data_IF_822133576131
#
_entry.id   IF_822133576131
#
_cell.length_a   1.000
_cell.length_b   1.000
_cell.length_c   1.000
_cell.angle_alpha   90.00
_cell.angle_beta   90.00
_cell.angle_gamma   90.00
#
_symmetry.space_group_name_H-M   'P 1'
#
loop_
_entity.id
_entity.type
_entity.pdbx_description
1 polymer ?
#
# COMPACT_ATOMS: atom_id res chain seq x y z
N UNK A 1 -6.70 -8.69 -17.83
CA UNK A 1 -5.53 -8.54 -17.40
C UNK A 1 -4.50 -9.57 -17.53
N UNK A 2 -2.95 -9.21 -17.05
CA UNK A 2 -2.11 -10.17 -17.52
C UNK A 2 -2.10 -11.28 -17.02
N UNK A 3 -1.89 -12.71 -17.75
CA UNK A 3 -2.55 -13.73 -16.97
C UNK A 3 -1.47 -14.16 -15.48
N UNK A 4 -2.26 -13.63 -14.49
CA UNK A 4 -1.36 -13.95 -13.07
C UNK A 4 -0.98 -15.58 -13.02
N UNK A 5 -2.40 -16.80 -14.00
CA UNK A 5 -2.01 -17.64 -13.15
C UNK A 5 -0.58 -18.20 -13.32
N UNK A 6 -0.01 -18.45 -14.06
CA UNK A 6 2.04 -18.61 -14.39
C UNK A 6 2.23 -18.05 -13.29
N UNK A 7 1.94 -17.01 -13.03
CA UNK A 7 2.89 -17.14 -11.28
C UNK A 7 2.55 -17.90 -9.72
N UNK A 8 0.69 -17.61 -9.89
CA UNK A 8 0.42 -18.28 -9.10
C UNK A 8 0.26 -19.99 -8.73
N UNK A 9 0.71 -20.36 -10.42
CA UNK A 9 1.28 -22.05 -10.41
C UNK A 9 2.53 -22.49 -10.10
N UNK A 10 3.52 -21.19 -10.30
CA UNK A 10 4.68 -21.29 -10.28
C UNK A 10 5.02 -21.05 -8.61
N UNK A 11 4.39 -20.41 -7.83
CA UNK A 11 4.42 -20.37 -6.57
C UNK A 11 3.75 -21.04 -5.73
N UNK A 12 3.05 -22.22 -6.17
CA UNK A 12 1.99 -23.01 -5.64
C UNK A 12 3.55 -24.63 -5.65
N UNK A 13 4.39 -24.21 -5.99
CA UNK A 13 5.23 -25.02 -6.24
C UNK A 13 6.31 -25.81 -4.85
N UNK A 14 6.08 -24.43 -4.33
CA UNK A 14 6.97 -24.09 -2.82
C UNK A 14 6.07 -24.74 -1.60
N UNK A 15 6.51 -24.87 -0.24
CA UNK A 15 5.76 -25.52 0.96
C UNK A 15 5.10 -24.50 1.50
N UNK A 16 3.67 -24.87 1.32
CA UNK A 16 2.40 -23.99 1.64
C UNK A 16 2.85 -22.81 2.84
N UNK A 17 2.79 -21.32 2.65
CA UNK A 17 2.89 -20.96 3.90
C UNK A 17 1.91 -21.15 4.59
N UNK A 18 0.54 -21.44 4.63
CA UNK A 18 -0.38 -21.66 5.70
C UNK A 18 -0.28 -22.59 6.69
N UNK A 19 0.83 -23.56 6.06
CA UNK A 19 1.28 -24.58 7.31
C UNK A 19 1.93 -24.02 8.09
N UNK A 20 2.64 -22.80 8.07
CA UNK A 20 3.73 -22.11 8.87
C UNK A 20 2.95 -20.78 10.01
N UNK A 21 1.56 -20.58 9.55
CA UNK A 21 0.93 -19.61 10.23
C UNK A 21 0.34 -20.83 11.46
N UNK A 22 -0.08 -21.65 11.44
CA UNK A 22 -0.46 -22.34 12.50
C UNK A 22 -2.03 -21.77 12.77
N UNK A 23 -2.74 -21.22 14.63
CA UNK A 23 -3.54 -20.92 14.97
C UNK A 23 -4.09 -19.67 14.51
N UNK A 24 -3.01 -19.30 13.74
CA UNK A 24 -2.66 -17.79 12.94
C UNK A 24 -3.52 -17.50 11.60
N UNK A 25 -4.20 -18.93 11.50
CA UNK A 25 -4.93 -18.88 9.83
C UNK A 25 -6.41 -18.46 10.46
N UNK A 26 -6.35 -17.98 11.82
CA UNK A 26 -8.14 -17.73 12.23
C UNK A 26 -7.34 -16.16 12.47
N UNK A 27 -8.32 -14.81 12.71
CA UNK A 27 -8.12 -13.82 13.27
C UNK A 27 -9.48 -13.71 14.13
N UNK A 28 -9.36 -13.36 15.40
CA UNK A 28 -10.43 -12.88 16.17
C UNK A 28 -10.74 -10.92 16.34
N UNK A 29 -9.55 -10.76 15.98
CA UNK A 29 -8.96 -9.29 16.58
C UNK A 29 -10.28 -8.26 15.83
N UNK A 30 -10.06 -7.33 16.04
CA UNK A 30 -11.84 -5.93 15.82
C UNK A 30 -10.56 -6.02 14.21
N UNK A 31 -11.68 -5.59 13.18
CA UNK A 31 -11.12 -4.84 12.06
C UNK A 31 -10.28 -3.40 12.33
N UNK A 32 -9.41 -2.93 11.89
CA UNK A 32 -9.23 -1.75 12.42
C UNK A 32 -9.16 -0.66 11.00
N UNK A 33 -8.81 -1.23 10.26
CA UNK A 33 -7.85 -0.83 8.72
C UNK A 33 -9.18 -1.27 7.83
N UNK A 34 -9.80 0.01 7.08
CA UNK A 34 -10.64 -0.39 5.87
C UNK A 34 -9.24 -0.04 4.57
N UNK A 35 -8.70 -0.64 4.26
CA UNK A 35 -7.95 -0.20 3.11
C UNK A 35 -8.93 -0.17 1.47
N UNK A 36 -8.32 0.63 0.72
CA UNK A 36 -9.81 1.44 -0.31
C UNK A 36 -8.58 1.25 -1.96
N UNK A 37 -8.66 0.52 -2.48
CA UNK A 37 -8.27 0.27 -3.32
C UNK A 37 -8.87 0.85 -4.62
N UNK A 38 -8.87 2.58 -5.07
CA UNK A 38 -9.92 3.32 -5.83
C UNK A 38 -9.91 3.12 -7.68
N UNK A 39 -8.90 2.67 -8.00
CA UNK A 39 -8.34 2.62 -9.04
C UNK A 39 -6.63 2.11 -9.61
N UNK A 40 -6.43 1.36 -11.10
CA UNK A 40 -5.48 1.07 -11.10
C UNK A 40 -4.61 2.30 -12.45
N UNK A 41 -5.40 3.52 -12.65
CA UNK A 41 -4.76 4.18 -13.66
C UNK A 41 -3.59 5.15 -12.66
N UNK A 42 -2.76 5.58 -13.40
CA UNK A 42 -1.46 5.41 -13.08
C UNK A 42 -0.52 6.34 -14.00
N UNK A 43 0.13 7.47 -13.80
CA UNK A 43 1.01 8.17 -14.82
C UNK A 43 2.29 7.42 -14.46
N UNK A 44 2.55 6.07 -14.13
CA UNK A 44 3.67 5.33 -13.74
C UNK A 44 3.41 4.22 -13.68
N UNK A 45 4.45 3.48 -14.58
CA UNK A 45 4.62 1.91 -14.66
C UNK A 45 5.73 1.01 -14.07
N UNK A 46 5.79 1.63 -12.61
CA UNK A 46 6.72 0.76 -11.73
C UNK A 46 7.28 -0.43 -12.61
N UNK A 47 7.82 -1.04 -11.88
CA UNK A 47 8.32 -2.50 -11.86
C UNK A 47 8.88 -3.31 -10.96
N UNK A 48 8.03 -2.91 -9.47
CA UNK A 48 7.96 -3.41 -8.40
C UNK A 48 5.92 -3.60 -8.14
N UNK A 49 5.37 -2.87 -9.37
CA UNK A 49 3.65 -2.37 -8.97
C UNK A 49 3.16 -4.44 -8.47
N UNK A 50 2.68 -4.46 -7.76
CA UNK A 50 2.01 -5.84 -7.45
C UNK A 50 1.02 -5.74 -8.02
N UNK A 51 -0.12 -4.36 -8.05
CA UNK A 51 -1.23 -4.36 -8.69
C UNK A 51 -1.27 -4.06 -10.19
N UNK A 52 0.07 -4.12 -10.61
CA UNK A 52 -0.13 -3.63 -12.29
C UNK A 52 -0.79 -2.44 -12.44
N UNK A 53 -0.47 -1.26 -11.69
CA UNK A 53 -0.99 -0.21 -12.42
C UNK A 53 -0.22 0.73 -13.29
N UNK A 54 -0.91 1.12 -14.27
CA UNK A 54 -0.28 1.75 -15.58
C UNK A 54 -0.72 2.99 -16.06
N UNK A 55 -0.47 3.78 -17.27
CA UNK A 55 -1.27 4.56 -17.93
C UNK A 55 -2.39 4.17 -18.81
N UNK A 56 -1.84 2.96 -19.26
CA UNK A 56 -2.78 2.01 -20.11
C UNK A 56 -3.97 1.41 -19.48
N UNK A 57 -3.82 1.72 -17.99
CA UNK A 57 -5.35 1.15 -17.21
C UNK A 57 -6.72 2.37 -17.05
N UNK A 58 -7.80 1.69 -16.80
CA UNK A 58 -8.68 2.71 -17.05
C UNK A 58 -9.44 2.15 -15.60
N UNK A 59 -9.44 1.26 -15.01
CA UNK A 59 -10.33 0.65 -13.98
C UNK A 59 -10.49 1.59 -12.97
N UNK A 60 -11.41 2.08 -12.63
CA UNK A 60 -11.69 3.01 -11.25
C UNK A 60 -12.72 3.06 -10.31
N UNK A 61 -13.18 3.18 -9.08
CA UNK A 61 -14.17 2.52 -8.32
C UNK A 61 -15.20 3.51 -8.39
N UNK A 62 -15.99 3.64 -8.80
CA UNK A 62 -17.46 4.27 -8.65
C UNK A 62 -18.00 5.00 -7.53
N UNK A 63 -18.32 6.28 -7.79
CA UNK A 63 -19.04 7.07 -6.62
C UNK A 63 -19.92 6.04 -5.83
N UNK A 64 -20.37 5.19 -6.29
CA UNK A 64 -21.44 4.44 -5.42
C UNK A 64 -20.68 3.15 -4.42
N UNK A 65 -19.83 3.05 -5.26
CA UNK A 65 -18.50 1.94 -4.72
C UNK A 65 -17.83 2.77 -3.50
N UNK A 66 -17.45 3.97 -3.33
CA UNK A 66 -16.98 4.78 -2.49
C UNK A 66 -18.31 5.35 -1.19
N UNK A 67 -19.25 5.61 -1.80
CA UNK A 67 -20.18 5.42 -0.44
C UNK A 67 -20.74 3.83 0.13
N UNK A 68 -20.60 3.39 -0.08
CA UNK A 68 -20.74 2.19 0.48
C UNK A 68 -19.20 1.71 1.27
N UNK A 69 -18.03 1.94 0.20
CA UNK A 69 -17.23 2.32 1.47
C UNK A 69 -17.19 2.70 2.94
N UNK A 70 -17.74 4.22 2.71
CA UNK A 70 -17.74 5.18 3.98
C UNK A 70 -18.74 4.37 4.85
N UNK A 71 -20.11 4.04 4.40
CA UNK A 71 -21.02 3.44 5.06
C UNK A 71 -20.57 2.22 6.03
N UNK A 72 -19.71 1.14 5.31
CA UNK A 72 -19.63 -0.09 6.01
C UNK A 72 -17.99 0.23 7.43
N UNK A 73 -17.67 1.73 6.84
CA UNK A 73 -16.47 2.19 7.64
C UNK A 73 -17.14 2.67 8.98
N UNK A 74 -18.27 3.57 8.73
CA UNK A 74 -19.00 3.67 9.79
C UNK A 74 -19.60 2.66 10.68
N UNK A 75 -20.46 1.67 10.32
CA UNK A 75 -21.24 0.35 10.44
C UNK A 75 -20.18 -0.67 11.26
N UNK A 76 -19.31 -0.76 10.51
CA UNK A 76 -18.46 -1.83 11.24
C UNK A 76 -17.68 -1.01 12.35
N UNK A 77 -17.03 0.08 12.83
CA UNK A 77 -16.46 1.21 13.29
C UNK A 77 -14.87 0.85 13.42
N UNK A 78 -14.20 0.99 12.09
CA UNK A 78 -13.02 0.81 11.29
C UNK A 78 -12.36 2.17 12.39
N UNK A 79 -11.06 2.58 12.29
CA UNK A 79 -10.24 3.87 12.69
C UNK A 79 -9.83 4.58 11.58
N UNK A 80 -9.45 3.51 10.63
CA UNK A 80 -8.52 3.87 9.82
C UNK A 80 -8.48 3.97 8.27
N UNK A 81 -8.77 4.62 7.59
CA UNK A 81 -8.92 4.67 6.41
C UNK A 81 -7.49 4.71 4.97
N UNK A 82 -7.24 4.08 4.71
CA UNK A 82 -6.01 3.38 3.80
C UNK A 82 -6.14 3.66 2.16
N UNK A 83 -6.23 5.12 1.96
CA UNK A 83 -6.53 5.21 0.21
C UNK A 83 -5.42 4.71 -0.48
N UNK A 84 -5.53 3.54 -1.26
CA UNK A 84 -4.41 3.00 -2.32
C UNK A 84 -4.63 3.26 -3.81
N UNK A 85 -4.11 2.44 -4.82
CA UNK A 85 -4.03 2.21 -6.00
C UNK A 85 -3.59 2.09 -7.04
N UNK A 86 -3.29 2.78 -8.29
CA UNK A 86 -2.36 3.35 -9.00
C UNK A 86 -2.06 4.38 -8.40
N UNK A 87 -2.78 5.58 -8.76
CA UNK A 87 -2.34 7.15 -8.48
C UNK A 87 -3.89 7.34 -8.49
N UNK A 88 -4.00 7.58 -6.53
CA UNK A 88 -5.55 7.38 -6.38
C UNK A 88 -5.76 8.84 -6.73
N UNK A 89 -4.94 9.85 -6.81
CA UNK A 89 -5.59 10.83 -6.87
C UNK A 89 -6.27 11.16 -8.85
N UNK A 90 -5.78 10.36 -9.60
CA UNK A 90 -6.75 10.15 -10.38
C UNK A 90 -8.12 9.64 -10.86
N UNK A 91 -8.57 9.28 -9.69
CA UNK A 91 -10.03 8.97 -9.35
C UNK A 91 -10.82 10.14 -9.83
N UNK A 92 -11.98 10.79 -10.19
CA UNK A 92 -12.73 11.57 -10.26
C UNK A 92 -13.54 11.82 -9.26
N UNK A 93 -13.78 11.30 -8.08
CA UNK A 93 -14.78 11.42 -6.79
C UNK A 93 -13.41 11.41 -5.55
N UNK A 94 -12.15 11.34 -6.17
CA UNK A 94 -11.09 11.42 -5.27
C UNK A 94 -10.60 12.75 -3.89
N UNK A 95 -11.39 13.72 -4.57
CA UNK A 95 -11.39 14.85 -3.97
C UNK A 95 -12.61 14.74 -2.99
N UNK A 96 -13.68 14.51 -3.71
CA UNK A 96 -14.62 14.65 -2.74
C UNK A 96 -14.60 13.21 -1.52
N UNK A 97 -14.30 12.17 -1.89
CA UNK A 97 -13.81 11.08 -1.48
C UNK A 97 -12.75 11.25 0.18
N UNK A 98 -12.03 12.13 0.06
CA UNK A 98 -11.51 12.53 0.86
C UNK A 98 -11.71 13.15 2.11
N UNK A 99 -12.48 14.41 1.32
CA UNK A 99 -13.41 15.41 1.85
C UNK A 99 -14.48 14.70 3.25
N UNK A 100 -14.95 13.64 2.43
CA UNK A 100 -15.81 12.53 3.37
C UNK A 100 -15.46 11.58 4.34
N UNK A 101 -14.30 11.30 4.05
CA UNK A 101 -13.25 10.39 4.74
C UNK A 101 -12.87 11.30 5.94
N UNK A 102 -12.50 12.35 5.75
CA UNK A 102 -11.27 12.94 6.94
C UNK A 102 -13.30 13.76 7.86
N UNK A 103 -14.05 13.86 7.19
CA UNK A 103 -15.30 14.50 7.94
C UNK A 103 -16.01 13.69 9.00
N UNK A 104 -15.24 11.84 8.90
CA UNK A 104 -15.52 10.98 9.86
C UNK A 104 -15.17 10.96 11.13
N UNK A 105 -13.89 12.05 11.11
CA UNK A 105 -13.38 11.55 12.26
C UNK A 105 -11.71 10.36 12.16
N UNK A 106 -11.91 9.80 11.36
CA UNK A 106 -10.78 8.87 11.16
C UNK A 106 -9.41 9.15 10.78
N UNK A 107 -8.77 8.11 11.13
CA UNK A 107 -6.83 8.57 10.48
C UNK A 107 -7.52 8.43 8.86
N UNK A 108 -7.41 9.33 7.54
CA UNK A 108 -7.15 9.05 6.30
C UNK A 108 -5.66 8.67 6.41
N UNK A 109 -5.53 7.70 5.42
CA UNK A 109 -4.23 7.65 4.71
C UNK A 109 -4.01 7.59 3.14
N UNK A 110 -3.12 8.46 2.77
CA UNK A 110 -2.90 8.19 1.31
C UNK A 110 -2.08 7.96 1.05
N UNK A 111 -1.57 6.48 0.11
CA UNK A 111 -0.67 6.15 -0.65
C UNK A 111 -0.75 6.87 -2.19
N UNK A 112 0.28 7.52 -2.26
CA UNK A 112 0.61 8.86 -3.38
C UNK A 112 2.20 8.28 -3.95
N UNK A 113 2.54 8.66 -5.15
CA UNK A 113 3.73 8.24 -5.71
C UNK A 113 4.06 9.80 -5.97
N UNK A 114 3.53 10.97 -5.24
CA UNK A 114 3.68 12.61 -5.18
C UNK A 114 3.96 13.23 -6.67
N UNK A 115 4.57 12.26 -7.46
CA UNK A 115 5.05 13.04 -8.51
C UNK A 115 3.83 13.66 -9.34
N UNK A 116 2.85 12.75 -9.32
CA UNK A 116 0.91 13.14 -9.72
C UNK A 116 0.70 14.16 -9.48
N UNK A 117 1.08 14.90 -8.45
CA UNK A 117 0.84 16.30 -7.99
C UNK A 117 1.71 17.63 -8.91
N UNK A 118 2.47 17.22 -9.52
CA UNK A 118 2.95 18.24 -10.85
C UNK A 118 2.35 18.53 -12.04
N UNK A 119 1.09 17.16 -12.55
CA UNK A 119 1.03 17.03 -13.42
C UNK A 119 -0.45 18.37 -13.53
N UNK A 120 -0.83 18.75 -14.54
CA UNK A 120 -1.96 19.66 -14.92
C UNK A 120 -3.13 18.72 -13.77
N UNK A 121 -3.48 20.20 -13.30
CA UNK A 121 -5.05 19.50 -12.25
C UNK A 121 -4.76 18.53 -10.77
N UNK A 122 -3.61 18.53 -11.08
CA UNK A 122 -3.26 17.81 -9.68
C UNK A 122 -2.33 19.04 -8.57
N UNK A 123 -1.97 20.19 -9.11
CA UNK A 123 -0.66 20.71 -8.25
C UNK A 123 -1.43 20.72 -6.93
N UNK A 124 -2.81 21.01 -6.73
CA UNK A 124 -3.48 21.61 -5.43
C UNK A 124 -4.06 20.52 -4.61
N UNK A 125 -3.77 19.26 -4.78
CA UNK A 125 -3.41 18.22 -4.07
C UNK A 125 -3.34 18.23 -2.30
N UNK A 126 -2.00 18.75 -2.86
CA UNK A 126 -1.06 18.72 -1.35
C UNK A 126 -1.98 20.03 -0.47
N UNK A 127 -2.19 20.85 -0.75
CA UNK A 127 -2.94 21.43 0.18
C UNK A 127 -3.91 21.24 0.37
N UNK A 128 -4.76 20.36 -0.36
CA UNK A 128 -6.12 19.77 -0.01
C UNK A 128 -5.39 18.78 1.31
N UNK A 129 -4.45 17.76 1.21
CA UNK A 129 -4.03 17.08 2.25
C UNK A 129 -3.80 17.75 3.39
N UNK A 130 -3.18 18.60 3.31
CA UNK A 130 -2.79 19.66 4.73
C UNK A 130 -3.99 20.09 5.37
N UNK A 131 -4.91 20.46 4.23
CA UNK A 131 -6.28 20.91 4.80
C UNK A 131 -7.09 20.38 5.76
N UNK A 132 -7.08 18.82 5.04
CA UNK A 132 -8.32 17.69 6.00
C UNK A 132 -7.35 16.84 7.21
N UNK A 133 -5.63 17.10 6.98
CA UNK A 133 -5.07 16.40 7.97
C UNK A 133 -4.62 14.73 7.40
N UNK A 134 -4.75 15.20 6.23
CA UNK A 134 -3.98 13.40 5.60
C UNK A 134 -3.07 12.85 6.10
N UNK A 135 -2.73 11.92 6.14
CA UNK A 135 -1.40 11.26 6.42
C UNK A 135 -0.82 11.24 5.06
N UNK A 136 0.54 11.00 4.67
CA UNK A 136 0.59 11.13 3.16
C UNK A 136 2.16 9.68 3.22
N UNK A 137 1.45 8.75 2.92
CA UNK A 137 2.60 7.73 2.97
C UNK A 137 2.69 7.58 0.79
N UNK A 138 4.21 8.19 1.25
CA UNK A 138 4.75 8.52 -0.42
C UNK A 138 5.73 7.38 -0.73
N UNK A 139 5.77 6.56 -1.84
CA UNK A 139 6.51 5.63 -2.35
C UNK A 139 8.27 6.70 -2.96
N UNK A 140 9.28 6.11 -1.93
CA UNK A 140 10.53 6.53 -2.58
C UNK A 140 11.58 5.48 -2.23
N UNK A 141 11.63 4.48 -3.32
CA UNK A 141 12.62 3.20 -3.07
C UNK A 141 13.71 3.38 -2.76
N UNK A 142 14.34 4.76 -3.05
CA UNK A 142 16.03 5.14 -3.08
C UNK A 142 15.39 7.02 -2.52
N UNK A 143 16.97 7.26 -2.09
CA UNK A 143 17.20 8.58 -1.99
C UNK A 143 18.07 9.29 -3.14
N UNK A 144 18.97 8.11 -3.96
CA UNK A 144 19.49 7.92 -4.77
C UNK A 144 18.86 7.72 -6.43
N UNK A 145 18.62 9.15 -6.67
CA UNK A 145 18.20 9.38 -8.24
C UNK A 145 17.99 8.15 -8.86
N UNK A 146 19.21 7.71 -9.44
CA UNK A 146 19.68 6.69 -10.56
C UNK A 146 18.90 5.24 -9.77
N UNK A 147 19.11 5.03 -8.71
CA UNK A 147 18.27 3.56 -8.14
C UNK A 147 16.56 3.84 -8.03
N UNK A 148 16.55 5.01 -7.86
CA UNK A 148 14.82 5.32 -7.58
C UNK A 148 14.62 4.83 -8.99
N UNK A 149 14.89 5.90 -10.26
CA UNK A 149 14.46 6.06 -11.71
C UNK A 149 14.47 4.37 -11.79
N UNK A 150 15.41 3.84 -12.28
CA UNK A 150 15.52 2.17 -12.13
C UNK A 150 14.39 1.28 -11.73
N UNK A 151 13.46 1.62 -10.60
CA UNK A 151 12.79 1.15 -10.16
C UNK A 151 11.32 1.50 -10.62
N UNK A 152 11.08 2.95 -10.85
CA UNK A 152 9.71 3.07 -10.83
C UNK A 152 9.91 4.14 -12.57
N UNK A 153 10.89 4.55 -13.23
CA UNK A 153 10.99 5.22 -14.18
C UNK A 153 11.49 6.10 -14.40
N UNK A 154 12.58 6.46 -15.37
CA UNK A 154 12.84 7.78 -15.91
C UNK A 154 12.39 9.07 -15.11
N UNK A 155 12.94 10.34 -14.76
CA UNK A 155 12.18 11.33 -14.83
C UNK A 155 11.21 11.95 -13.51
N UNK A 156 11.21 10.25 -12.71
CA UNK A 156 10.40 10.18 -11.52
C UNK A 156 10.27 11.03 -10.63
N UNK A 157 12.02 10.78 -10.04
CA UNK A 157 12.88 11.34 -9.21
C UNK A 157 12.50 12.41 -8.57
N UNK A 158 12.44 14.19 -9.19
CA UNK A 158 12.79 15.38 -9.04
C UNK A 158 11.20 15.71 -8.89
N UNK A 159 10.25 15.29 -9.32
CA UNK A 159 8.92 15.77 -9.38
C UNK A 159 8.43 14.99 -7.63
N UNK A 160 8.79 14.12 -7.12
CA UNK A 160 8.87 13.59 -5.98
C UNK A 160 9.63 14.39 -4.95
N UNK A 161 10.46 14.49 -5.15
CA UNK A 161 11.49 15.70 -4.09
C UNK A 161 10.74 16.66 -4.44
N UNK A 162 10.77 17.83 -5.09
CA UNK A 162 9.46 18.86 -4.99
C UNK A 162 8.37 19.22 -4.33
N UNK A 163 7.64 18.14 -4.60
CA UNK A 163 6.21 17.63 -3.78
C UNK A 163 6.66 17.07 -2.43
N UNK A 164 7.48 16.66 -2.04
CA UNK A 164 7.94 15.98 -0.61
C UNK A 164 8.45 17.53 0.12
N UNK A 165 9.42 18.37 -1.01
CA UNK A 165 9.76 19.33 -0.11
C UNK A 165 8.31 20.53 0.16
N UNK A 166 7.46 20.76 -0.52
CA UNK A 166 6.33 21.74 -0.55
C UNK A 166 5.33 21.11 0.64
N UNK A 167 5.52 19.46 0.48
CA UNK A 167 4.54 18.61 2.00
C UNK A 167 5.15 19.35 3.09
N UNK A 168 6.50 19.15 3.21
CA UNK A 168 7.53 20.13 4.42
C UNK A 168 7.40 21.12 4.36
N UNK A 169 7.05 22.01 3.51
CA UNK A 169 6.70 23.29 3.45
C UNK A 169 5.58 24.14 4.13
N UNK A 170 4.47 22.65 3.76
CA UNK A 170 2.88 22.98 4.63
C UNK A 170 2.95 22.27 5.63
N UNK A 171 4.10 21.62 6.64
CA UNK A 171 3.89 21.22 7.83
C UNK A 171 4.10 20.15 8.25
N UNK A 172 3.98 19.44 6.97
CA UNK A 172 4.30 17.86 7.05
C UNK A 172 5.92 17.25 7.53
N UNK A 173 6.31 16.21 8.36
CA UNK A 173 7.09 15.77 8.82
C UNK A 173 8.09 16.55 9.98
N UNK A 174 7.08 18.01 10.69
CA UNK A 174 7.54 18.55 11.33
C UNK A 174 7.32 18.30 12.45
N UNK A 175 6.55 17.50 13.06
CA UNK A 175 5.82 17.25 13.98
C UNK A 175 4.71 17.96 14.64
N UNK A 176 3.95 17.54 15.95
CA UNK A 176 3.07 17.80 16.56
C UNK A 176 2.54 19.48 16.50
N UNK A 177 1.42 19.86 15.84
CA UNK A 177 1.04 20.92 15.51
C UNK A 177 1.55 22.12 14.31
N UNK A 178 2.36 21.09 13.52
CA UNK A 178 2.98 22.13 12.15
C UNK A 178 2.43 22.56 11.49
N UNK A 179 1.35 22.01 11.17
CA UNK A 179 0.03 22.16 10.26
C UNK A 179 -0.97 23.52 10.27
N UNK A 180 -1.75 23.26 9.33
CA UNK A 180 -2.90 24.33 9.41
C UNK A 180 -3.69 24.10 10.61
N UNK A 181 -4.27 25.19 11.39
CA UNK A 181 -4.85 25.15 12.17
C UNK A 181 -4.21 24.52 13.82
N UNK A 182 -2.95 24.22 13.80
CA UNK A 182 -2.68 23.02 14.60
C UNK A 182 -2.54 21.60 14.76
N UNK A 183 -2.89 21.08 13.27
CA UNK A 183 -2.59 19.84 12.97
C UNK A 183 -1.23 18.98 12.99
N UNK A 184 -1.69 18.03 13.32
CA UNK A 184 -0.26 16.90 13.01
C UNK A 184 -0.48 16.65 11.84
N UNK A 185 0.74 16.54 11.00
CA UNK A 185 0.80 16.44 9.17
C UNK A 185 1.96 15.57 9.24
N UNK A 186 1.53 14.08 9.07
CA UNK A 186 2.30 12.73 9.13
C UNK A 186 2.48 12.54 7.57
N UNK A 187 4.31 12.77 7.25
CA UNK A 187 4.62 11.77 5.62
C UNK A 187 5.22 11.16 6.47
N UNK A 188 5.05 9.90 5.48
CA UNK A 188 5.64 8.54 6.23
C UNK A 188 5.80 7.90 4.91
N UNK A 189 7.30 7.32 4.45
CA UNK A 189 8.04 6.75 3.46
C UNK A 189 7.91 5.35 3.51
N UNK A 190 7.85 4.69 2.35
CA UNK A 190 7.64 3.14 1.61
C UNK A 190 9.01 3.28 0.73
N UNK A 191 9.71 2.48 1.65
CA UNK A 191 11.23 2.08 0.67
C UNK A 191 10.79 0.50 0.55
N UNK A 192 10.86 0.48 -1.13
CA UNK A 192 10.79 -1.44 -1.87
C UNK A 192 12.39 -1.85 -2.01
N UNK A 193 12.88 -3.03 -2.03
CA UNK A 193 14.23 -3.22 -2.53
C UNK A 193 14.39 -3.24 -4.02
N UNK A 194 15.57 -2.80 -4.71
CA UNK A 194 15.47 -2.89 -6.21
C UNK A 194 16.03 -4.34 -6.56
N UNK A 195 14.79 -5.17 -6.77
CA UNK A 195 14.83 -6.49 -7.33
C UNK A 195 14.81 -7.44 -6.39
N UNK A 196 15.14 -8.87 -6.47
CA UNK A 196 14.91 -10.35 -5.76
C UNK A 196 16.10 -9.99 -4.59
N UNK A 197 15.54 -9.43 -3.40
CA UNK A 197 16.83 -8.91 -2.42
C UNK A 197 15.45 -8.67 -1.46
N UNK A 198 15.82 -8.95 0.13
CA UNK A 198 15.02 -8.65 1.07
C UNK A 198 15.43 -7.33 1.21
N UNK A 199 14.73 -6.68 2.40
CA UNK A 199 14.94 -5.22 2.67
C UNK A 199 15.99 -5.64 3.81
N UNK A 200 16.73 -4.44 3.80
CA UNK A 200 17.62 -4.41 5.19
C UNK A 200 16.76 -3.87 6.63
N UNK A 201 17.66 -3.96 7.53
CA UNK A 201 16.82 -3.78 8.61
C UNK A 201 16.15 -1.94 8.79
N UNK A 202 15.07 -2.26 9.07
CA UNK A 202 14.25 -0.94 9.22
C UNK A 202 14.35 0.44 9.54
N UNK A 203 15.31 0.21 10.87
CA UNK A 203 15.89 1.15 11.79
C UNK A 203 16.90 1.76 11.14
N UNK A 204 18.08 1.04 10.90
CA UNK A 204 19.08 1.46 9.79
C UNK A 204 19.00 1.89 9.11
N UNK A 205 17.88 1.82 7.95
CA UNK A 205 17.41 2.35 6.57
C UNK A 205 16.61 3.84 6.89
N UNK A 206 15.69 3.84 8.04
CA UNK A 206 15.40 5.14 8.18
C UNK A 206 16.21 6.41 8.65
N UNK A 207 17.02 5.70 9.59
CA UNK A 207 18.50 6.60 10.20
C UNK A 207 18.77 7.38 8.68
N UNK A 208 18.98 6.18 8.25
CA UNK A 208 19.93 6.85 7.00
C UNK A 208 18.85 7.58 6.25
N UNK A 209 18.11 7.37 5.79
CA UNK A 209 17.18 8.10 4.76
C UNK A 209 16.87 9.55 5.47
N UNK A 210 16.39 9.69 6.61
CA UNK A 210 16.41 10.80 7.60
C UNK A 210 17.22 11.72 7.23
N UNK A 211 19.02 11.34 7.49
CA UNK A 211 19.65 11.59 7.52
C UNK A 211 19.91 12.62 6.13
N UNK A 212 20.25 11.43 4.75
CA UNK A 212 20.61 11.60 3.46
C UNK A 212 19.32 12.82 3.20
N UNK A 213 17.95 12.36 3.15
CA UNK A 213 17.29 13.65 2.54
C UNK A 213 17.02 14.84 3.37
N UNK A 214 17.07 15.12 4.98
CA UNK A 214 17.53 16.45 5.07
C UNK A 214 18.83 17.65 4.55
N UNK A 215 19.73 16.40 4.48
CA UNK A 215 21.48 16.97 3.79
C UNK A 215 21.23 17.40 2.46
N UNK A 216 20.16 16.52 1.96
CA UNK A 216 21.16 16.61 0.27
C UNK A 216 19.56 17.55 0.00
N UNK A 217 17.91 17.54 0.63
CA UNK A 217 17.03 17.98 -0.34
C UNK A 217 16.25 18.82 0.49
N UNK A 218 16.61 18.66 2.16
CA UNK A 218 16.01 19.82 3.23
C UNK A 218 14.62 19.10 3.33
N UNK A 219 14.55 17.97 3.38
CA UNK A 219 12.72 16.87 3.62
C UNK A 219 13.06 16.67 4.79
N UNK A 220 12.42 16.61 6.11
CA UNK A 220 11.72 15.65 6.85
C UNK A 220 10.74 14.62 6.68
N UNK A 221 10.84 13.09 7.76
CA UNK A 221 9.66 12.97 7.33
C UNK A 221 9.71 12.24 8.67
N UNK A 222 8.19 11.36 9.18
CA UNK A 222 8.10 10.53 10.18
C UNK A 222 8.67 9.54 10.82
N UNK A 223 8.24 8.39 9.26
CA UNK A 223 8.12 6.80 9.01
C UNK A 223 8.68 6.58 8.13
N UNK A 224 10.01 5.18 8.19
CA UNK A 224 10.15 4.27 7.00
C UNK A 224 9.95 3.09 7.10
N UNK A 225 8.95 2.89 6.43
CA UNK A 225 8.23 1.53 6.00
C UNK A 225 8.98 0.66 4.92
N UNK A 226 9.82 -0.47 5.67
CA UNK A 226 10.63 -1.27 4.73
C UNK A 226 9.75 -2.62 3.69
N UNK A 227 9.29 -2.15 2.76
CA UNK A 227 8.78 -3.25 2.27
C UNK A 227 8.97 -4.50 1.21
N UNK A 228 9.33 -5.61 1.49
CA UNK A 228 9.82 -6.68 0.49
C UNK A 228 8.82 -7.10 -0.61
N UNK A 229 9.21 -7.03 -2.12
CA UNK A 229 8.58 -7.14 -2.89
C UNK A 229 7.75 -8.55 -2.82
N UNK A 230 6.16 -7.89 -2.58
CA UNK A 230 5.88 -9.38 -2.64
C UNK A 230 5.74 -10.19 -4.64
N UNK A 231 5.86 -12.00 -4.29
CA UNK A 231 6.30 -12.52 -5.36
C UNK A 231 5.08 -12.66 -6.42
N UNK A 232 4.00 -11.39 -6.47
CA UNK A 232 3.05 -11.28 -7.26
C UNK A 232 2.94 -10.06 -8.50
N UNK A 233 2.31 -9.70 -8.88
CA UNK A 233 1.90 -8.92 -9.90
C UNK A 233 3.11 -8.83 -11.52
N UNK A 234 3.49 -7.41 -11.40
CA UNK A 234 4.21 -7.02 -12.46
C UNK A 234 5.90 -7.72 -11.63
N UNK A 235 5.73 -7.74 -10.58
CA UNK A 235 7.19 -8.23 -10.09
C UNK A 235 7.23 -9.87 -10.09
N UNK A 236 6.64 -10.56 -10.08
CA UNK A 236 6.22 -11.97 -10.07
C UNK A 236 6.38 -12.46 -11.33
N UNK A 237 6.13 -11.99 -12.52
CA UNK A 237 6.09 -11.93 -13.73
C UNK A 237 7.62 -11.77 -14.36
N UNK A 238 8.09 -10.69 -13.72
CA UNK A 238 9.31 -10.49 -13.85
C UNK A 238 10.10 -11.58 -13.40
N UNK A 239 10.08 -12.05 -12.46
CA UNK A 239 10.98 -13.02 -11.58
C UNK A 239 10.98 -14.30 -12.36
N UNK A 240 9.26 -14.89 -12.73
CA UNK A 240 9.17 -15.83 -13.96
C UNK A 240 10.29 -15.13 -15.37
N UNK A 241 10.03 -14.35 -15.95
CA UNK A 241 10.85 -13.97 -17.13
C UNK A 241 12.04 -14.12 -17.45
N UNK A 242 13.09 -13.89 -15.78
CA UNK A 242 14.31 -13.64 -15.73
C UNK A 242 14.97 -15.26 -14.59
N UNK A 243 14.05 -16.10 -14.41
CA UNK A 243 14.57 -17.56 -13.69
C UNK A 243 15.12 -16.91 -12.89
N UNK A 244 14.35 -15.87 -11.87
CA UNK A 244 14.97 -15.68 -10.41
C UNK A 244 13.64 -16.04 -9.64
N UNK A 245 12.51 -16.70 -9.80
CA UNK A 245 11.40 -16.83 -9.25
C UNK A 245 12.01 -17.60 -7.98
N UNK A 246 12.77 -19.04 -8.03
CA UNK A 246 13.33 -19.98 -7.30
C UNK A 246 14.34 -19.08 -6.24
N UNK A 247 15.10 -18.45 -6.56
CA UNK A 247 16.23 -17.44 -5.95
C UNK A 247 15.51 -16.75 -4.79
N UNK A 248 14.64 -16.35 -5.54
CA UNK A 248 13.81 -15.46 -4.73
C UNK A 248 12.89 -15.71 -3.72
N UNK A 249 12.38 -17.04 -3.70
CA UNK A 249 11.35 -17.63 -2.93
C UNK A 249 12.21 -18.46 -1.86
N UNK A 250 13.60 -19.12 -2.40
CA UNK A 250 14.28 -19.67 -1.33
C UNK A 250 15.02 -18.49 -0.34
N UNK A 251 15.16 -17.24 -0.71
CA UNK A 251 15.64 -16.16 -0.01
C UNK A 251 14.14 -15.96 1.16
N UNK A 252 12.83 -15.85 0.39
CA UNK A 252 11.90 -15.29 1.87
C UNK A 252 11.35 -16.66 2.11
N UNK A 253 11.78 -17.66 2.11
CA UNK A 253 11.65 -19.23 2.89
C UNK A 253 12.25 -19.41 3.56
N UNK A 254 13.83 -19.48 3.79
CA UNK A 254 14.66 -19.23 4.23
C UNK A 254 15.00 -18.13 5.34
N UNK A 255 14.08 -17.05 5.30
CA UNK A 255 14.29 -15.76 6.21
C UNK A 255 12.85 -15.61 7.02
N UNK A 256 12.03 -16.38 6.04
CA UNK A 256 10.65 -16.60 7.63
C UNK A 256 11.20 -16.47 8.78
N UNK A 257 10.36 -15.90 9.48
CA UNK A 257 10.12 -15.06 10.96
C UNK A 257 9.24 -15.51 11.53
N UNK A 258 8.72 -16.55 12.16
CA UNK A 258 7.58 -16.40 12.79
C UNK A 258 6.99 -15.32 13.75
N UNK A 259 7.94 -14.97 14.43
CA UNK A 259 7.37 -13.55 14.87
C UNK A 259 6.76 -12.51 14.87
N UNK A 260 7.16 -12.21 13.13
CA UNK A 260 6.23 -11.57 12.56
C UNK A 260 4.59 -11.89 12.10
N UNK A 261 3.91 -13.36 12.18
CA UNK A 261 3.40 -13.61 11.71
C UNK A 261 1.70 -12.96 12.58
N UNK A 262 1.72 -12.73 13.79
CA UNK A 262 0.70 -12.07 14.69
C UNK A 262 0.65 -10.67 14.18
N UNK A 263 1.52 -10.03 13.55
CA UNK A 263 1.36 -8.42 12.88
C UNK A 263 0.92 -8.12 11.40
N UNK A 264 0.81 -9.59 11.04
CA UNK A 264 0.63 -9.02 9.37
C UNK A 264 -0.59 -8.10 9.36
N UNK A 265 -0.87 -7.40 8.50
CA UNK A 265 -1.61 -6.49 8.32
C UNK A 265 -3.18 -7.68 7.84
N UNK A 266 -2.75 -8.29 7.45
CA UNK A 266 -4.50 -9.20 7.03
C UNK A 266 -5.36 -9.36 7.90
N UNK A 267 -4.73 -9.26 9.74
CA UNK A 267 -5.33 -9.82 10.60
C UNK A 267 -6.34 -9.07 11.22
N UNK A 268 -5.85 -7.25 10.60
CA UNK A 268 -6.87 -6.40 11.23
C UNK A 268 -7.20 -5.54 10.35
N UNK A 269 -6.74 -5.67 8.83
CA UNK A 269 -7.32 -5.11 8.07
C UNK A 269 -8.49 -6.08 6.76
N UNK A 270 -9.24 -5.04 6.33
CA UNK A 270 -9.90 -5.65 5.17
C UNK A 270 -9.67 -4.58 3.70
N UNK A 271 -9.27 -5.04 2.46
CA UNK A 271 -8.80 -4.38 1.33
C UNK A 271 -10.31 -4.70 0.42
N UNK A 272 -10.64 -3.40 -0.44
CA UNK A 272 -11.58 -3.47 -1.20
C UNK A 272 -10.91 -2.73 -2.79
N UNK A 273 -11.11 -3.73 -3.60
CA UNK A 273 -10.58 -3.45 -5.08
C UNK A 273 -11.83 -2.51 -5.73
N UNK A 274 -11.20 -1.79 -6.24
CA UNK A 274 -11.95 -1.17 -7.26
C UNK A 274 -13.64 -1.45 -7.94
N UNK A 275 -13.06 -2.80 -8.07
CA UNK A 275 -14.56 -3.26 -8.42
C UNK A 275 -16.12 -3.58 -6.87
N UNK A 276 -15.41 -3.12 -5.82
CA UNK A 276 -15.95 -4.01 -4.77
C UNK A 276 -15.71 -5.02 -3.75
N UNK A 277 -15.37 -5.54 -4.73
CA UNK A 277 -14.61 -7.18 -4.10
C UNK A 277 -13.69 -7.37 -2.96
N UNK A 278 -13.69 -8.36 -1.89
CA UNK A 278 -12.89 -8.14 -0.58
C UNK A 278 -11.63 -9.09 -0.39
N UNK A 279 -10.45 -8.32 0.12
CA UNK A 279 -9.63 -9.11 0.23
C UNK A 279 -9.12 -9.36 1.21
N UNK A 280 -8.61 -10.18 1.79
CA UNK A 280 -7.48 -9.88 3.03
C UNK A 280 -6.29 -8.67 3.37
N UNK A 281 -6.12 -8.67 2.17
CA UNK A 281 -4.94 -7.35 1.84
C UNK A 281 -4.38 -7.27 0.32
N UNK A 282 -3.78 -5.68 0.33
CA UNK A 282 -3.94 -5.85 -1.19
C UNK A 282 -2.90 -7.01 -1.57
N UNK A 283 -2.06 -7.54 -1.12
CA UNK A 283 -1.27 -8.54 -1.83
C UNK A 283 -2.34 -9.72 -2.36
N UNK A 284 -3.26 -10.04 -2.05
CA UNK A 284 -3.91 -10.66 -2.24
C UNK A 284 -5.05 -10.73 -3.34
N UNK A 285 -5.05 -9.07 -3.64
CA UNK A 285 -5.81 -8.41 -4.87
C UNK A 285 -4.61 -8.80 -5.93
N UNK A 286 -3.43 -8.78 -6.04
CA UNK A 286 -2.56 -8.65 -6.85
C UNK A 286 -2.36 -10.23 -7.27
N UNK A 287 -2.98 -11.08 -6.76
CA UNK A 287 -3.15 -12.72 -7.20
C UNK A 287 -4.07 -13.09 -7.17
N UNK A 288 -4.95 -12.49 -7.37
CA UNK A 288 -6.91 -12.44 -7.42
C UNK A 288 -7.18 -13.61 -6.27
N UNK A 289 -6.67 -13.54 -5.31
CA UNK A 289 -7.34 -13.96 -4.00
C UNK A 289 -8.74 -13.61 -2.76
N UNK A 290 -9.91 -13.80 -3.40
CA UNK A 290 -9.97 -12.77 -2.51
C UNK A 290 -10.94 -13.49 -1.29
N UNK A 291 -11.15 -13.00 -0.55
CA UNK A 291 -12.41 -13.44 1.04
C UNK A 291 -13.03 -14.74 0.90
N UNK A 292 -12.66 -15.31 1.21
CA UNK A 292 -13.34 -16.86 1.74
C UNK A 292 -15.03 -16.77 1.92
N UNK A 293 -15.50 -15.73 2.18
CA UNK A 293 -17.22 -15.39 2.50
C UNK A 293 -17.49 -15.07 1.16
N UNK A 294 -16.74 -14.58 -0.29
CA UNK A 294 -17.80 -14.46 -1.39
C UNK A 294 -18.33 -13.06 -1.21
N UNK A 295 -18.07 -12.24 -0.33
CA UNK A 295 -18.70 -11.12 -0.03
C UNK A 295 -18.12 -9.53 -0.70
N UNK A 296 -18.96 -9.01 -1.03
CA UNK A 296 -18.39 -7.67 -1.50
C UNK A 296 -18.85 -6.88 -0.79
N UNK A 297 -18.50 -5.29 -1.10
CA UNK A 297 -18.55 -3.98 -0.05
C UNK A 297 -19.77 -4.02 -0.44
N UNK A 298 -20.79 -3.61 -1.24
CA UNK A 298 -21.93 -3.73 -1.66
C UNK A 298 -22.87 -4.41 -0.52
N UNK A 299 -22.47 -5.81 -0.28
CA UNK A 299 -23.44 -6.83 0.79
C UNK A 299 -22.90 -6.58 2.01
N UNK A 300 -21.89 -6.14 2.54
CA UNK A 300 -21.59 -5.54 3.72
C UNK A 300 -22.26 -4.37 3.99
N UNK A 301 -21.99 -3.34 2.93
CA UNK A 301 -23.48 -1.96 3.00
C UNK A 301 -24.72 -2.30 3.09
N UNK A 302 -25.15 -3.61 3.08
CA UNK A 302 -26.48 -3.97 3.01
C UNK A 302 -27.27 -4.64 4.01
N UNK A 303 -26.02 -5.80 4.96
CA UNK A 303 -26.19 -6.10 5.54
C UNK A 303 -25.07 -6.85 6.86
N UNK A 304 -24.80 -5.62 7.64
CA UNK A 304 -24.03 -5.57 8.46
C UNK A 304 -23.17 -6.98 9.39
N UNK A 305 -22.74 -8.17 8.40
CA UNK A 305 -22.03 -8.78 9.43
C UNK A 305 -20.92 -9.96 9.12
N UNK A 306 -20.20 -8.66 9.51
CA UNK A 306 -18.43 -9.54 9.34
C UNK A 306 -18.79 -10.79 10.52
N UNK A 307 -18.15 -11.90 10.54
CA UNK A 307 -17.94 -13.04 11.41
C UNK A 307 -17.21 -12.63 12.30
N UNK A 308 -17.28 -12.92 13.57
CA UNK A 308 -16.50 -12.69 15.39
C UNK A 308 -14.88 -13.30 14.93
N UNK A 309 -15.20 -14.38 14.10
CA UNK A 309 -13.92 -15.42 13.24
C UNK A 309 -13.72 -14.91 11.97
N UNK A 310 -12.79 -14.87 11.54
CA UNK A 310 -12.33 -14.33 10.21
C UNK A 310 -11.02 -15.65 9.70
N UNK A 311 -11.57 -16.68 8.57
CA UNK A 311 -10.25 -17.57 8.25
C UNK A 311 -9.55 -16.54 6.76
N UNK A 312 -8.42 -16.20 7.05
CA UNK A 312 -7.39 -15.22 6.20
C UNK A 312 -7.29 -16.07 4.90
N UNK A 313 -7.42 -15.61 3.70
CA UNK A 313 -6.37 -16.16 2.69
C UNK A 313 -5.19 -16.15 2.71
N UNK A 314 -4.23 -17.46 2.64
CA UNK A 314 -2.65 -17.36 3.00
C UNK A 314 -2.57 -18.45 1.66
N UNK A 315 -1.82 -17.79 0.73
CA UNK A 315 -0.93 -18.20 -0.42
C UNK A 315 0.86 -18.18 0.09
N UNK A 316 1.32 -19.05 -1.26
CA UNK A 316 2.81 -18.63 -0.88
C UNK A 316 3.99 -17.30 -1.36
N UNK A 317 2.99 -16.37 -1.60
CA UNK A 317 3.39 -14.72 -1.89
C UNK A 317 3.46 -14.25 -0.04
N UNK A 318 2.89 -14.80 0.51
CA UNK A 318 2.95 -14.40 1.87
C UNK A 318 4.18 -14.48 2.71
N UNK A 319 5.08 -15.12 2.62
CA UNK A 319 6.15 -15.11 3.24
C UNK A 319 7.12 -13.85 2.66
N UNK A 320 6.93 -12.90 2.28
CA UNK A 320 7.16 -11.44 1.96
C UNK A 320 6.65 -10.74 3.37
N UNK A 321 5.60 -11.50 3.35
CA UNK A 321 4.98 -10.10 4.39
C UNK A 321 5.90 -10.83 6.00
N UNK A 322 6.43 -11.82 6.17
CA UNK A 322 7.43 -12.38 7.08
C UNK A 322 8.42 -12.87 7.06
N UNK A 323 9.13 -12.28 6.14
CA UNK A 323 10.68 -11.98 5.67
C UNK A 323 11.52 -11.36 6.63
N UNK A 324 12.73 -11.57 7.52
CA UNK A 324 12.99 -10.95 8.31
C UNK A 324 13.12 -10.54 9.13
N UNK A 325 12.39 -9.25 9.27
CA UNK A 325 11.62 -8.25 10.17
C UNK A 325 10.31 -7.79 10.18
N UNK A 326 9.34 -8.51 9.08
CA UNK A 326 8.18 -8.55 8.41
C UNK A 326 8.09 -7.19 7.75
N UNK A 327 6.95 -7.28 6.76
CA UNK A 327 6.76 -5.75 5.93
C UNK A 327 5.52 -5.45 6.33
N UNK A 328 4.95 -5.68 7.70
CA UNK A 328 3.83 -5.00 8.33
C UNK A 328 3.49 -3.87 9.65
#
# INVERSE_FOLDING_TARGET
>A
MPDTRDVNGALAQYPPFWEKVGEYRYTEEQLDTLQINIGLACNFACKHCHVQSSPARTEEMSRETLEQCLKVFKDYGFSVIDVTGGAPEMNPHYEWFMREAAATGARVITRSNLAICEEEGYEHIPELWAELGIVVFASLPHYIKKTSEKQRGAGTFDPTIRVMRRLCELGYGKGEGAGPDGKTLELDLVFNPSGAVLPPDQEAMEREYKQKLAEEFGINFDNLFCIANAPGGRFGERLLATGNMDRYMNKLIGAFNPDTVPAMMCRMQLSVRWDGALYDCDFNQAVDMPCKNGLNIADMANEPSIPAKRDIVFANHCYACCAGTGSS
#
